data_IF_742052523221
#
_entry.id   IF_742052523221
#
_cell.length_a   1.000
_cell.length_b   1.000
_cell.length_c   1.000
_cell.angle_alpha   90.00
_cell.angle_beta   90.00
_cell.angle_gamma   90.00
#
_symmetry.space_group_name_H-M   'P 1'
#
loop_
_entity.id
_entity.type
_entity.pdbx_description
1 polymer ?
#
# COMPACT_ATOMS: atom_id res chain seq x y z
N UNK A 1 37.63 -30.94 9.43
CA UNK A 1 36.40 -31.49 10.31
C UNK A 1 36.58 -31.17 11.47
N UNK A 2 35.47 -30.79 12.11
CA UNK A 2 35.23 -30.72 13.52
C UNK A 2 35.11 -31.76 13.98
N UNK A 3 35.76 -32.08 15.12
CA UNK A 3 35.78 -33.64 15.96
C UNK A 3 34.04 -34.02 16.46
N UNK A 4 33.96 -34.99 16.17
CA UNK A 4 32.72 -35.85 16.55
C UNK A 4 33.04 -36.09 18.04
N UNK A 5 32.84 -35.47 19.16
CA UNK A 5 32.79 -36.21 20.58
C UNK A 5 31.69 -37.47 20.68
N UNK A 6 32.77 -38.56 20.91
CA UNK A 6 32.21 -39.81 21.37
C UNK A 6 31.48 -39.86 22.63
N UNK A 7 30.27 -39.77 22.79
CA UNK A 7 29.31 -39.74 24.04
C UNK A 7 29.05 -41.35 24.07
N UNK A 8 29.27 -42.07 25.41
CA UNK A 8 28.63 -43.18 26.00
C UNK A 8 27.25 -43.33 26.18
N UNK A 9 26.08 -43.81 26.08
CA UNK A 9 24.80 -43.80 26.53
C UNK A 9 23.60 -43.76 26.03
N UNK A 10 23.46 -42.07 24.94
CA UNK A 10 22.41 -41.67 24.17
C UNK A 10 22.66 -41.37 23.09
N UNK A 11 22.34 -41.78 22.55
CA UNK A 11 22.30 -41.33 20.77
C UNK A 11 21.30 -40.20 20.68
N UNK A 12 22.29 -38.82 20.00
CA UNK A 12 20.82 -37.99 20.06
C UNK A 12 20.18 -38.09 18.97
N UNK A 13 18.45 -38.08 19.32
CA UNK A 13 17.75 -38.32 18.27
C UNK A 13 17.07 -37.24 17.93
N UNK A 14 17.24 -36.81 16.38
CA UNK A 14 16.77 -35.68 16.02
C UNK A 14 15.16 -36.38 15.96
N UNK A 15 14.01 -35.24 15.49
CA UNK A 15 13.04 -35.23 15.42
C UNK A 15 12.09 -33.92 14.94
N UNK A 16 11.52 -34.50 13.70
CA UNK A 16 10.55 -33.25 13.08
C UNK A 16 9.40 -33.35 13.53
N UNK A 17 8.30 -32.99 13.21
CA UNK A 17 6.89 -32.70 13.27
C UNK A 17 6.54 -34.09 13.98
N UNK A 18 5.05 -33.67 14.54
CA UNK A 18 4.20 -34.91 14.55
C UNK A 18 3.80 -35.68 13.29
N UNK A 19 3.51 -36.78 13.62
CA UNK A 19 3.24 -37.71 12.59
C UNK A 19 1.78 -37.35 12.42
N UNK A 20 1.69 -37.46 10.93
CA UNK A 20 0.85 -36.91 10.48
C UNK A 20 0.55 -35.36 10.16
N UNK A 21 1.74 -34.63 10.40
CA UNK A 21 1.43 -33.03 10.01
C UNK A 21 2.92 -33.30 8.99
N UNK A 22 2.23 -32.34 8.04
CA UNK A 22 3.47 -31.84 7.33
C UNK A 22 3.30 -30.10 7.44
N UNK A 23 5.03 -29.59 7.44
CA UNK A 23 5.17 -28.24 7.32
C UNK A 23 4.83 -27.22 5.81
N UNK A 24 3.45 -26.80 6.17
CA UNK A 24 3.05 -26.46 4.99
C UNK A 24 3.87 -24.99 4.78
N UNK A 25 5.08 -24.72 4.22
CA UNK A 25 5.04 -23.27 3.54
C UNK A 25 3.80 -23.01 3.04
N UNK A 26 3.41 -21.79 3.69
CA UNK A 26 2.35 -21.11 3.69
C UNK A 26 2.30 -20.59 1.76
N UNK A 27 3.27 -20.74 0.98
CA UNK A 27 3.24 -20.81 -0.15
C UNK A 27 3.93 -22.03 -1.03
N UNK A 28 3.07 -22.68 -1.56
CA UNK A 28 3.35 -23.69 -2.26
C UNK A 28 2.49 -23.92 -3.78
N UNK A 29 2.38 -22.72 -4.32
CA UNK A 29 2.18 -22.67 -5.46
C UNK A 29 2.52 -23.82 -6.51
N UNK A 30 1.23 -24.55 -6.63
CA UNK A 30 1.61 -25.37 -7.95
C UNK A 30 2.75 -24.97 -9.32
N UNK A 31 3.70 -25.84 -9.30
CA UNK A 31 4.77 -25.16 -10.47
C UNK A 31 4.92 -26.68 -11.28
N UNK A 32 4.39 -26.35 -12.51
CA UNK A 32 4.24 -27.52 -13.42
C UNK A 32 5.54 -27.58 -14.08
N UNK A 33 6.88 -26.67 -13.91
CA UNK A 33 7.93 -26.64 -14.66
C UNK A 33 8.84 -27.74 -13.60
N UNK A 34 8.49 -28.04 -12.25
CA UNK A 34 9.12 -28.94 -11.13
C UNK A 34 9.06 -30.17 -11.87
N UNK A 35 10.50 -30.32 -12.43
CA UNK A 35 10.39 -32.11 -13.34
C UNK A 35 11.05 -32.36 -12.40
N UNK A 36 10.57 -34.37 -12.51
CA UNK A 36 10.74 -35.31 -11.02
C UNK A 36 12.21 -35.27 -10.46
N UNK A 37 13.22 -34.85 -10.40
CA UNK A 37 14.16 -34.11 -9.56
C UNK A 37 13.78 -33.46 -8.35
N UNK A 38 13.07 -32.87 -8.54
CA UNK A 38 12.88 -31.96 -7.68
C UNK A 38 11.70 -32.08 -6.74
N UNK A 39 10.95 -33.32 -7.16
CA UNK A 39 9.74 -33.76 -6.24
C UNK A 39 10.59 -33.53 -4.90
N UNK A 40 10.25 -33.51 -3.49
CA UNK A 40 10.69 -34.24 -2.22
C UNK A 40 10.26 -35.09 -2.05
N UNK A 41 10.87 -36.43 -1.87
CA UNK A 41 10.78 -38.33 -1.43
C UNK A 41 9.35 -37.97 -0.56
N UNK A 42 8.59 -39.05 -0.92
CA UNK A 42 7.24 -39.10 -0.25
C UNK A 42 7.61 -40.02 0.95
N UNK A 43 6.88 -39.40 2.34
CA UNK A 43 7.03 -40.04 3.43
C UNK A 43 5.76 -39.89 4.27
N UNK A 44 4.95 -41.22 3.96
CA UNK A 44 4.01 -41.18 4.61
C UNK A 44 3.56 -41.09 6.26
N UNK A 45 4.36 -40.82 7.02
CA UNK A 45 4.48 -40.21 8.00
C UNK A 45 4.15 -38.66 8.53
N UNK A 46 4.43 -38.41 7.53
CA UNK A 46 4.00 -37.09 7.35
C UNK A 46 2.21 -36.19 6.49
N UNK A 47 1.95 -37.38 6.10
CA UNK A 47 1.04 -37.17 5.08
C UNK A 47 -0.16 -36.92 6.27
N UNK A 48 -0.82 -35.77 5.97
CA UNK A 48 -2.31 -35.06 6.78
C UNK A 48 -3.04 -35.75 6.44
N UNK A 49 -3.56 -36.69 4.92
CA UNK A 49 -4.41 -38.04 4.97
C UNK A 49 -4.53 -39.04 5.85
N UNK A 50 -3.48 -39.35 6.05
CA UNK A 50 -3.36 -40.63 7.06
C UNK A 50 -3.26 -39.99 8.94
N UNK A 51 -3.62 -38.61 8.72
CA UNK A 51 -3.90 -39.10 10.14
C UNK A 51 -4.75 -39.67 11.51
N UNK A 52 -6.08 -40.38 10.64
CA UNK A 52 -6.90 -41.13 11.19
C UNK A 52 -6.38 -42.65 11.09
N UNK A 53 -5.19 -42.93 10.67
CA UNK A 53 -4.78 -44.47 10.49
C UNK A 53 -3.55 -44.19 11.54
N UNK A 54 -2.95 -43.03 11.76
CA UNK A 54 -2.05 -42.51 13.38
C UNK A 54 -2.77 -42.39 14.31
N UNK A 55 -4.49 -42.44 14.32
CA UNK A 55 -5.45 -42.19 15.53
C UNK A 55 -5.22 -43.49 16.34
N UNK A 56 -4.96 -44.54 16.02
CA UNK A 56 -4.80 -45.78 16.40
C UNK A 56 -3.30 -45.86 17.16
N UNK A 57 -4.01 -46.18 18.28
CA UNK A 57 -2.87 -46.71 19.63
C UNK A 57 -1.99 -47.91 19.35
N UNK A 58 -2.45 -48.69 18.54
CA UNK A 58 -2.04 -49.68 17.97
C UNK A 58 -0.54 -49.76 17.10
N UNK A 59 -1.35 -48.88 15.92
CA UNK A 59 -0.16 -48.49 14.83
C UNK A 59 0.97 -47.97 15.29
N UNK A 60 0.58 -46.18 15.86
CA UNK A 60 1.61 -45.48 17.04
C UNK A 60 2.17 -46.50 17.88
N UNK A 61 1.99 -47.35 18.93
CA UNK A 61 3.24 -48.47 19.59
C UNK A 61 3.94 -49.12 18.54
N UNK A 62 3.70 -49.93 17.71
CA UNK A 62 4.50 -50.47 16.57
C UNK A 62 5.57 -49.32 16.10
N UNK A 63 4.94 -48.40 15.31
CA UNK A 63 5.88 -47.07 15.23
C UNK A 63 7.27 -46.57 16.12
N UNK A 64 6.56 -46.52 17.30
CA UNK A 64 7.50 -45.98 18.63
C UNK A 64 8.49 -47.98 18.69
N UNK A 65 8.05 -48.96 18.81
CA UNK A 65 8.52 -49.89 18.68
C UNK A 65 9.88 -50.06 17.56
N UNK A 66 9.60 -49.35 16.62
CA UNK A 66 10.37 -49.97 15.08
C UNK A 66 11.13 -48.29 15.50
N UNK A 67 11.59 -47.82 16.27
CA UNK A 67 12.15 -46.62 16.14
C UNK A 67 11.49 -45.12 15.30
N UNK A 68 10.52 -45.06 14.34
CA UNK A 68 9.82 -44.45 13.60
C UNK A 68 9.58 -42.68 14.18
N UNK A 69 8.99 -43.04 14.88
CA UNK A 69 8.45 -41.71 15.80
C UNK A 69 9.21 -41.73 17.57
N UNK A 70 8.88 -40.68 17.90
CA UNK A 70 9.53 -40.68 19.48
C UNK A 70 8.08 -41.03 20.31
N UNK A 71 8.64 -41.20 21.61
CA UNK A 71 7.23 -41.33 22.94
C UNK A 71 5.85 -40.19 22.66
N UNK A 72 6.44 -38.79 22.26
CA UNK A 72 5.71 -38.10 22.17
C UNK A 72 5.30 -38.01 20.14
N UNK A 73 5.42 -38.67 19.59
CA UNK A 73 4.87 -38.86 18.27
C UNK A 73 5.32 -37.87 17.31
N UNK A 74 6.84 -37.47 17.88
CA UNK A 74 7.76 -36.76 16.65
C UNK A 74 8.11 -37.87 15.85
N UNK A 75 8.28 -37.40 14.45
CA UNK A 75 8.81 -38.61 13.32
C UNK A 75 10.48 -38.23 13.49
N UNK A 76 11.37 -39.01 13.94
CA UNK A 76 12.88 -39.30 13.83
C UNK A 76 13.21 -39.16 12.45
N UNK A 77 14.46 -38.70 12.25
CA UNK A 77 15.39 -38.45 10.95
C UNK A 77 16.23 -38.41 11.33
N UNK A 78 17.05 -38.28 10.30
CA UNK A 78 18.58 -38.12 10.17
C UNK A 78 19.16 -36.14 10.27
N UNK A 79 20.08 -36.50 10.57
CA UNK A 79 20.95 -35.10 11.10
C UNK A 79 20.48 -33.85 9.59
N UNK A 80 20.84 -34.42 8.62
CA UNK A 80 20.56 -33.68 7.20
C UNK A 80 19.33 -33.34 6.95
N UNK A 81 18.26 -34.06 7.44
CA UNK A 81 16.95 -33.82 7.46
C UNK A 81 16.63 -32.96 8.61
N UNK A 82 16.57 -33.10 9.57
CA UNK A 82 16.56 -32.39 10.90
C UNK A 82 17.52 -30.67 10.38
N UNK A 83 18.33 -30.63 9.58
CA UNK A 83 19.00 -29.41 9.43
C UNK A 83 18.23 -28.45 8.24
N UNK A 84 17.81 -29.51 7.56
CA UNK A 84 16.48 -28.90 6.21
C UNK A 84 15.57 -28.02 7.25
N UNK A 85 14.73 -28.74 8.03
CA UNK A 85 13.37 -28.62 8.93
C UNK A 85 14.17 -27.28 9.38
N UNK A 86 14.87 -27.28 10.10
CA UNK A 86 15.54 -25.94 10.95
C UNK A 86 15.36 -24.76 10.02
N UNK A 87 15.70 -25.18 9.03
CA UNK A 87 16.43 -24.20 8.03
C UNK A 87 14.84 -23.99 7.34
N UNK A 88 14.19 -24.37 7.28
CA UNK A 88 12.65 -23.84 6.94
C UNK A 88 11.85 -23.45 7.54
N UNK A 89 12.01 -23.49 8.66
CA UNK A 89 11.10 -23.00 10.22
C UNK A 89 11.44 -21.64 9.55
N UNK A 90 12.73 -21.78 10.21
CA UNK A 90 13.60 -19.96 10.15
C UNK A 90 13.20 -19.41 8.65
N UNK A 91 13.39 -19.84 7.70
CA UNK A 91 13.11 -18.77 6.37
C UNK A 91 11.53 -18.78 6.36
N UNK A 92 10.31 -19.41 6.74
CA UNK A 92 9.36 -18.96 6.80
C UNK A 92 9.05 -18.21 8.28
N UNK A 93 9.44 -18.13 9.05
CA UNK A 93 9.70 -17.15 10.29
C UNK A 93 10.04 -15.52 9.81
N UNK A 94 11.29 -15.71 9.06
CA UNK A 94 11.82 -14.73 8.68
C UNK A 94 11.25 -13.70 7.72
N UNK A 95 10.30 -14.45 6.71
CA UNK A 95 9.48 -14.19 5.85
C UNK A 95 8.08 -13.55 6.62
N UNK A 96 7.44 -13.82 7.59
CA UNK A 96 6.47 -13.30 7.95
C UNK A 96 6.65 -11.89 8.73
N UNK A 97 8.18 -12.16 8.98
CA UNK A 97 8.67 -10.53 10.03
C UNK A 97 9.25 -9.76 8.72
N UNK A 98 10.07 -9.98 7.66
CA UNK A 98 10.22 -9.13 6.75
C UNK A 98 8.79 -8.67 5.66
N UNK A 99 7.55 -9.50 5.99
CA UNK A 99 6.20 -8.96 4.98
C UNK A 99 5.58 -8.38 5.95
N UNK A 100 5.75 -8.33 7.27
CA UNK A 100 5.12 -7.00 8.21
C UNK A 100 5.90 -5.84 8.49
N UNK A 101 7.45 -5.69 8.48
CA UNK A 101 8.49 -4.50 8.36
C UNK A 101 7.60 -4.30 6.88
N UNK A 102 7.31 -4.95 5.45
CA UNK A 102 7.22 -4.04 4.30
C UNK A 102 6.00 -3.33 4.73
N UNK A 103 5.08 -4.12 5.08
CA UNK A 103 3.72 -3.08 5.03
C UNK A 103 3.46 -1.93 6.12
N UNK A 104 4.67 -2.32 7.17
CA UNK A 104 4.70 -0.79 8.24
C UNK A 104 5.46 0.39 7.45
N UNK A 105 6.48 0.17 6.35
CA UNK A 105 6.67 1.02 5.68
C UNK A 105 6.22 1.53 4.50
N UNK A 106 5.03 0.58 4.10
CA UNK A 106 3.80 1.02 3.41
C UNK A 106 3.06 2.08 3.54
N UNK A 107 2.59 1.63 4.78
CA UNK A 107 1.75 2.42 5.47
C UNK A 107 2.41 3.77 6.24
N UNK A 108 3.59 4.29 6.21
CA UNK A 108 4.31 5.07 6.51
C UNK A 108 5.04 5.84 5.32
N UNK A 109 5.29 5.03 4.12
CA UNK A 109 5.13 6.07 2.68
C UNK A 109 3.51 6.53 2.60
N UNK A 110 2.67 5.75 2.79
CA UNK A 110 1.67 6.38 1.98
C UNK A 110 0.97 7.65 3.18
N UNK A 111 1.10 7.31 4.44
CA UNK A 111 0.99 8.02 5.18
C UNK A 111 1.51 10.06 5.11
N UNK A 112 2.57 9.51 4.73
CA UNK A 112 3.27 10.94 4.06
C UNK A 112 3.28 11.82 3.19
N UNK A 113 2.60 10.72 1.95
CA UNK A 113 1.68 11.11 0.94
C UNK A 113 0.84 11.94 0.77
N UNK A 114 -0.50 11.26 2.01
CA UNK A 114 -1.34 12.17 2.55
C UNK A 114 -1.02 13.38 3.48
N UNK A 115 -0.29 13.58 4.21
CA UNK A 115 0.07 14.66 4.64
C UNK A 115 0.85 15.78 3.54
N UNK A 116 1.71 15.38 3.00
CA UNK A 116 1.96 16.10 1.81
C UNK A 116 0.62 16.58 0.73
N UNK A 117 -0.16 15.69 0.62
CA UNK A 117 -1.33 16.58 -0.51
C UNK A 117 -2.06 17.42 0.47
N UNK A 118 -2.32 16.91 1.78
CA UNK A 118 -2.73 17.79 2.47
C UNK A 118 -2.57 19.26 3.08
N UNK A 119 -1.28 19.07 2.94
CA UNK A 119 0.23 20.42 2.92
C UNK A 119 -0.23 21.68 2.10
N UNK A 120 -0.22 21.05 0.81
CA UNK A 120 -0.33 21.46 -0.66
C UNK A 120 -1.84 22.18 -0.60
N UNK A 121 -3.05 21.24 -0.21
CA UNK A 121 -4.51 21.63 -0.18
C UNK A 121 -4.31 22.90 0.44
N UNK A 122 -3.78 22.62 2.02
CA UNK A 122 -4.18 23.96 2.63
C UNK A 122 -3.32 25.27 1.70
N UNK A 123 -2.23 25.00 1.89
CA UNK A 123 -1.59 26.34 0.98
C UNK A 123 -2.58 26.82 0.04
N UNK A 124 -2.66 25.99 -0.66
CA UNK A 124 -3.31 26.57 -2.41
C UNK A 124 -4.86 27.09 -1.65
N UNK A 125 -5.65 26.45 -0.98
CA UNK A 125 -6.44 27.40 -0.20
C UNK A 125 -6.34 28.51 0.15
N UNK A 126 -5.51 29.32 1.25
CA UNK A 126 -4.81 30.22 1.22
C UNK A 126 -4.39 31.07 0.32
N UNK A 127 -3.57 30.56 -0.32
CA UNK A 127 -3.22 31.58 -1.84
C UNK A 127 -4.43 31.78 -2.34
N UNK A 128 -5.50 30.93 -2.71
CA UNK A 128 -6.73 31.84 -3.36
C UNK A 128 -7.49 32.57 -2.49
N UNK A 129 -7.74 32.21 -1.52
CA UNK A 129 -8.38 33.28 -0.58
C UNK A 129 -7.63 34.87 -0.50
N UNK A 130 -6.46 34.55 -0.43
CA UNK A 130 -5.72 36.22 -0.43
C UNK A 130 -5.29 36.67 -1.94
N UNK A 131 -5.76 36.01 -3.37
CA UNK A 131 -5.61 36.37 -4.47
C UNK A 131 -7.32 36.86 -4.19
N UNK A 132 -8.52 36.33 -3.57
CA UNK A 132 -9.88 36.87 -3.92
C UNK A 132 -9.94 38.18 -3.38
N UNK A 133 -9.18 37.87 -1.98
CA UNK A 133 -9.56 39.66 -1.10
C UNK A 133 -8.44 40.79 -2.10
N UNK A 134 -7.44 40.45 -2.63
CA UNK A 134 -6.77 41.24 -3.44
C UNK A 134 -7.82 41.79 -4.74
N UNK A 135 -8.17 41.19 -5.37
CA UNK A 135 -9.13 41.23 -6.09
C UNK A 135 -10.40 42.40 -5.70
N UNK A 136 -11.00 42.06 -4.53
CA UNK A 136 -12.27 42.49 -4.40
C UNK A 136 -11.72 44.31 -3.85
N UNK A 137 -10.48 44.36 -3.35
CA UNK A 137 -10.05 45.67 -2.92
C UNK A 137 -9.74 45.91 -4.08
N UNK A 138 -8.71 45.92 -4.98
CA UNK A 138 -9.04 46.63 -6.33
C UNK A 138 -10.32 46.96 -7.18
N UNK A 139 -11.29 46.00 -7.14
CA UNK A 139 -12.63 46.51 -7.70
C UNK A 139 -13.36 47.27 -7.08
N UNK A 140 -13.19 47.38 -5.32
CA UNK A 140 -13.77 48.38 -4.41
C UNK A 140 -13.15 50.05 -4.82
N UNK A 141 -11.56 49.85 -5.10
CA UNK A 141 -10.62 50.77 -5.29
C UNK A 141 -11.34 51.47 -6.34
N UNK A 142 -11.60 50.52 -7.73
CA UNK A 142 -12.01 51.02 -8.69
C UNK A 142 -13.20 51.84 -8.75
N UNK A 143 -13.92 50.82 -8.27
CA UNK A 143 -15.54 51.89 -8.01
C UNK A 143 -15.84 52.82 -6.81
N UNK A 144 -14.87 53.12 -5.91
CA UNK A 144 -14.54 54.51 -5.35
C UNK A 144 -14.27 55.54 -6.44
N UNK A 145 -13.28 55.75 -6.99
CA UNK A 145 -12.34 56.20 -8.11
C UNK A 145 -13.66 56.87 -9.33
N UNK A 146 -14.44 55.90 -9.46
CA UNK A 146 -15.66 56.04 -10.48
C UNK A 146 -16.48 56.87 -10.42
N UNK A 147 -17.43 56.54 -8.91
CA UNK A 147 -18.12 57.69 -8.42
C UNK A 147 -17.46 58.73 -7.53
N UNK A 148 -15.83 58.99 -7.39
CA UNK A 148 -15.56 60.40 -7.58
C UNK A 148 -15.40 60.72 -8.84
N UNK A 149 -15.48 60.34 -9.73
CA UNK A 149 -15.19 60.85 -10.93
C UNK A 149 -16.75 61.16 -11.28
N UNK A 150 -17.57 60.33 -11.43
CA UNK A 150 -18.98 60.74 -12.10
C UNK A 150 -19.24 62.02 -11.06
N UNK A 151 -19.49 62.25 -9.49
CA UNK A 151 -19.35 63.65 -8.52
C UNK A 151 -18.81 64.71 -9.08
N UNK A 152 -17.42 64.65 -9.75
CA UNK A 152 -16.60 65.86 -10.21
C UNK A 152 -17.25 66.40 -11.56
N UNK A 153 -17.78 65.16 -12.16
CA UNK A 153 -18.18 65.53 -13.66
C UNK A 153 -20.00 66.15 -13.17
N UNK A 154 -20.25 65.21 -12.57
CA UNK A 154 -21.95 66.23 -12.21
C UNK A 154 -21.64 67.50 -11.50
N UNK A 155 -20.67 68.05 -11.08
CA UNK A 155 -20.68 69.28 -10.21
C UNK A 155 -19.69 70.61 -11.64
N UNK A 156 -19.59 69.52 -12.35
CA UNK A 156 -19.31 70.36 -13.75
C UNK A 156 -19.96 71.02 -14.57
N UNK A 157 -21.64 70.23 -14.66
CA UNK A 157 -22.31 70.27 -15.57
C UNK A 157 -23.73 71.44 -13.79
N UNK A 158 -23.37 72.50 -14.76
CA UNK A 158 -24.48 73.58 -14.22
C UNK A 158 -25.33 74.07 -15.29
N UNK A 159 -27.24 73.62 -14.68
CA UNK A 159 -27.68 73.50 -15.68
C UNK A 159 -27.92 74.51 -17.15
N UNK A 160 -28.00 74.50 -18.16
CA UNK A 160 -28.18 75.27 -18.94
C UNK A 160 -29.52 74.99 -19.70
N UNK A 161 -30.58 75.68 -19.36
CA UNK A 161 -31.74 76.76 -19.91
C UNK A 161 -31.54 76.89 -21.02
N UNK A 162 -32.11 75.91 -22.06
CA UNK A 162 -32.09 76.52 -23.32
C UNK A 162 -32.68 75.34 -24.77
N UNK A 163 -33.69 75.69 -25.20
CA UNK A 163 -34.84 75.44 -26.06
C UNK A 163 -33.91 74.62 -27.12
N UNK A 164 -34.49 73.46 -27.44
CA UNK A 164 -35.34 72.63 -28.47
C UNK A 164 -34.91 73.37 -30.24
N UNK A 165 -34.45 71.94 -30.74
CA UNK A 165 -33.65 72.08 -32.31
C UNK A 165 -33.99 70.54 -32.93
N UNK A 166 -34.69 70.45 -33.49
CA UNK A 166 -35.05 68.68 -33.84
C UNK A 166 -33.52 67.96 -35.15
N UNK A 167 -33.25 66.94 -35.29
CA UNK A 167 -33.39 66.23 -36.48
C UNK A 167 -31.95 65.69 -37.01
N UNK A 168 -31.65 64.91 -36.89
CA UNK A 168 -30.62 63.66 -37.27
C UNK A 168 -30.27 62.27 -37.28
N UNK A 169 -30.94 61.28 -37.55
CA UNK A 169 -30.46 59.95 -37.31
C UNK A 169 -29.10 60.48 -38.55
N UNK A 170 -28.43 59.14 -38.74
CA UNK A 170 -28.66 57.85 -38.82
C UNK A 170 -27.37 56.66 -38.67
N UNK A 171 -28.09 55.44 -38.66
CA UNK A 171 -27.20 54.17 -38.81
C UNK A 171 -26.51 53.24 -38.08
N UNK A 172 -26.99 52.18 -37.42
CA UNK A 172 -26.20 50.99 -37.55
C UNK A 172 -24.92 50.75 -38.15
N UNK A 173 -24.25 50.38 -37.62
CA UNK A 173 -23.50 49.44 -37.78
C UNK A 173 -22.94 48.86 -36.73
N UNK A 174 -23.73 47.43 -36.51
CA UNK A 174 -22.53 46.20 -35.89
C UNK A 174 -21.07 46.09 -36.58
N UNK A 175 -19.74 45.78 -35.68
CA UNK A 175 -19.07 44.91 -36.09
C UNK A 175 -18.40 44.11 -35.05
N UNK A 176 -18.14 42.82 -35.20
CA UNK A 176 -18.29 42.11 -34.14
C UNK A 176 -16.26 41.91 -34.13
N UNK A 177 -15.51 42.00 -33.97
CA UNK A 177 -14.30 41.76 -33.39
C UNK A 177 -13.54 41.58 -32.02
N UNK A 178 -14.26 39.89 -31.34
CA UNK A 178 -13.17 39.98 -30.15
C UNK A 178 -12.74 38.39 -30.89
N UNK A 179 -11.16 38.83 -30.70
CA UNK A 179 -10.47 37.27 -31.44
C UNK A 179 -10.25 36.70 -29.98
N UNK A 180 -9.73 35.76 -30.06
CA UNK A 180 -9.43 34.52 -29.33
C UNK A 180 -7.94 34.88 -29.48
N UNK A 181 -7.17 34.96 -27.46
CA UNK A 181 -6.05 34.24 -27.35
C UNK A 181 -6.33 33.56 -26.24
N UNK A 182 -6.37 32.57 -25.98
CA UNK A 182 -6.22 31.43 -25.32
C UNK A 182 -4.71 31.15 -24.53
N UNK A 183 -4.48 31.61 -23.72
CA UNK A 183 -2.52 30.64 -23.35
C UNK A 183 -3.03 30.69 -22.21
N UNK A 184 -2.37 29.51 -21.06
CA UNK A 184 -1.68 29.21 -19.89
C UNK A 184 -2.30 28.76 -18.89
#
# INVERSE_FOLDING_TARGET
KLPMLKCPGNQVIFSKNKIGQSFKSAKQEFDASVTGAAIPEYNPLHDANLRTFYSNERNLKRLRENGEITQTNDVICNLKDFNHHRQELHKSQLYYVLQAYKRREAEQHDRLLIANAEAITKRDHLNLAGRHQCYEEVVARKMRLDMEKHERMGASVQPYDGEDETIGEPDLYADNAIGVIASC
#
